data_IF_389908678194
#
_entry.id   IF_389908678194
#
_cell.length_a   1.000
_cell.length_b   1.000
_cell.length_c   1.000
_cell.angle_alpha   90.00
_cell.angle_beta   90.00
_cell.angle_gamma   90.00
#
_symmetry.space_group_name_H-M   'P 1'
#
loop_
_entity.id
_entity.type
_entity.pdbx_description
1 polymer ?
#
# COMPACT_ATOMS: atom_id res chain seq x y z
N UNK A 1 14.00 19.88 14.04
CA UNK A 1 13.85 19.66 14.38
C UNK A 1 13.90 18.97 14.28
N UNK A 2 14.33 19.46 13.78
CA UNK A 2 14.15 18.52 14.27
C UNK A 2 13.83 18.46 14.26
N UNK A 3 13.57 18.50 13.91
CA UNK A 3 13.41 17.88 13.84
C UNK A 3 13.47 17.26 14.04
N UNK A 4 13.72 17.26 13.26
CA UNK A 4 13.43 16.67 13.33
C UNK A 4 13.50 16.26 13.58
N UNK A 5 13.21 16.26 13.47
CA UNK A 5 13.83 15.80 13.09
C UNK A 5 12.91 15.56 13.91
N UNK A 6 12.73 15.99 13.64
CA UNK A 6 12.37 15.02 14.10
C UNK A 6 12.39 15.05 13.63
N UNK A 7 12.26 14.80 13.49
CA UNK A 7 11.96 14.47 13.39
C UNK A 7 11.54 13.74 13.77
N UNK A 8 11.51 13.94 13.12
CA UNK A 8 10.86 13.09 13.27
C UNK A 8 10.32 12.52 13.00
N UNK A 9 11.03 12.22 13.37
CA UNK A 9 10.23 11.88 13.07
C UNK A 9 9.93 10.83 12.02
N UNK A 10 10.41 11.32 12.35
CA UNK A 10 10.29 10.49 10.86
C UNK A 10 9.71 9.28 11.07
N UNK A 11 8.48 8.74 10.36
CA UNK A 11 7.55 7.73 10.44
C UNK A 11 8.00 6.46 9.26
N UNK A 12 8.22 6.82 8.28
CA UNK A 12 8.73 6.56 7.00
C UNK A 12 10.43 5.98 6.65
N UNK A 13 9.97 4.56 6.57
CA UNK A 13 11.07 3.98 6.62
C UNK A 13 11.39 3.47 5.12
N UNK A 14 12.72 3.25 4.95
CA UNK A 14 12.91 2.63 3.46
C UNK A 14 14.24 1.03 3.17
N UNK A 15 13.40 0.15 3.05
CA UNK A 15 14.04 -0.84 3.21
C UNK A 15 14.50 -2.00 2.03
N UNK A 16 15.22 -2.94 2.16
CA UNK A 16 15.83 -3.57 0.94
C UNK A 16 14.84 -5.23 1.36
N UNK A 17 14.17 -5.87 0.63
CA UNK A 17 13.58 -7.40 1.41
C UNK A 17 12.44 -7.73 0.36
N UNK A 18 11.70 -9.04 1.23
CA UNK A 18 10.66 -9.57 0.35
C UNK A 18 9.52 -8.88 0.88
N UNK A 19 8.93 -8.03 0.78
CA UNK A 19 7.30 -7.56 1.22
C UNK A 19 6.49 -8.64 1.55
N UNK A 20 6.58 -9.83 0.90
CA UNK A 20 5.66 -10.61 1.36
C UNK A 20 6.47 -11.74 2.43
N UNK A 21 7.39 -11.13 3.06
CA UNK A 21 7.69 -11.56 4.32
C UNK A 21 7.34 -10.92 5.48
N UNK A 22 6.85 -9.85 5.14
CA UNK A 22 6.71 -9.15 5.94
C UNK A 22 6.36 -9.10 7.17
N UNK A 23 6.25 -8.73 8.71
CA UNK A 23 6.10 -8.83 9.71
C UNK A 23 5.16 -8.15 10.52
N UNK A 24 4.63 -6.70 9.38
CA UNK A 24 3.91 -5.44 9.76
C UNK A 24 2.32 -6.09 10.47
N UNK A 25 1.45 -4.90 10.63
CA UNK A 25 0.31 -5.57 10.38
C UNK A 25 -0.57 -5.47 9.37
N UNK A 26 0.13 -4.67 8.26
CA UNK A 26 -0.86 -4.76 6.93
C UNK A 26 0.15 -4.62 6.06
N UNK A 27 0.20 -4.91 5.13
CA UNK A 27 0.83 -5.12 3.95
C UNK A 27 -0.52 -3.92 2.96
N UNK A 28 -0.10 -2.87 2.28
CA UNK A 28 -0.78 -2.28 1.50
C UNK A 28 -0.06 -2.20 -0.19
N UNK A 29 -1.11 -2.55 -1.16
CA UNK A 29 -1.26 -2.17 -2.17
C UNK A 29 -2.29 -1.41 -3.15
N UNK A 30 -1.38 -0.58 -3.96
CA UNK A 30 -2.04 -0.35 -5.04
C UNK A 30 -3.16 -0.87 -6.36
N UNK A 31 -4.36 -0.53 -6.52
CA UNK A 31 -4.75 -1.30 -7.61
C UNK A 31 -5.86 -0.89 -8.43
N UNK A 32 -6.26 -1.35 -9.49
CA UNK A 32 -7.27 -0.97 -10.37
C UNK A 32 -8.44 -0.42 -10.13
N UNK A 33 -9.16 0.68 -10.24
CA UNK A 33 -10.34 0.91 -9.72
C UNK A 33 -11.57 0.25 -10.73
N UNK A 34 -12.06 -0.60 -10.13
CA UNK A 34 -13.47 -1.33 -10.89
C UNK A 34 -13.33 -2.34 -11.15
N UNK A 35 -12.01 -2.97 -10.92
CA UNK A 35 -11.01 -3.71 -11.81
C UNK A 35 -10.68 -5.06 -10.55
N UNK A 36 -11.02 -6.33 -10.59
CA UNK A 36 -10.29 -7.04 -10.02
C UNK A 36 -9.41 -7.86 -11.25
N UNK A 37 -9.34 -7.64 -12.08
CA UNK A 37 -8.17 -8.30 -13.19
C UNK A 37 -6.80 -7.91 -12.46
N UNK A 38 -6.54 -6.17 -11.97
CA UNK A 38 -5.36 -5.99 -11.44
C UNK A 38 -5.28 -6.68 -10.35
N UNK A 39 -5.68 -7.86 -9.56
CA UNK A 39 -5.26 -8.96 -8.75
C UNK A 39 -3.97 -9.96 -9.39
N UNK A 40 -4.19 -10.02 -10.68
CA UNK A 40 -3.66 -11.28 -11.40
C UNK A 40 -2.28 -10.95 -12.09
N UNK A 41 -2.00 -10.05 -11.45
CA UNK A 41 -0.21 -9.92 -11.98
C UNK A 41 0.48 -9.14 -10.73
N UNK A 42 1.70 -9.17 -10.99
CA UNK A 42 2.40 -8.61 -9.88
C UNK A 42 2.24 -9.00 -8.10
N UNK A 43 2.92 -7.93 -7.36
CA UNK A 43 2.46 -8.33 -5.99
C UNK A 43 0.76 -8.90 -5.38
N UNK A 44 -0.08 -7.79 -6.81
CA UNK A 44 -1.27 -8.07 -6.33
C UNK A 44 -1.77 -9.78 -6.49
N UNK A 45 -1.43 -10.44 -7.52
CA UNK A 45 -1.42 -11.85 -7.39
C UNK A 45 -0.51 -12.23 -6.56
N UNK A 46 0.73 -12.32 -6.11
CA UNK A 46 1.40 -13.00 -4.97
C UNK A 46 0.45 -12.97 -3.31
N UNK A 47 -0.16 -11.81 -2.88
CA UNK A 47 -0.81 -11.49 -2.05
C UNK A 47 -1.86 -11.95 -2.12
N UNK A 48 -2.80 -12.34 -3.23
CA UNK A 48 -3.55 -12.93 -3.49
C UNK A 48 -3.75 -14.30 -3.52
N UNK A 49 -2.65 -14.79 -3.56
CA UNK A 49 -2.26 -16.16 -3.60
C UNK A 49 -1.81 -16.67 -2.20
N UNK A 50 -1.07 -15.67 -1.35
CA UNK A 50 -0.80 -15.89 -0.05
C UNK A 50 -2.33 -15.97 0.91
N UNK A 51 -3.15 -15.00 0.61
CA UNK A 51 -3.99 -14.55 1.12
C UNK A 51 -5.73 -14.86 0.37
N UNK A 52 -6.00 -15.60 0.22
CA UNK A 52 -6.94 -15.95 -0.75
C UNK A 52 -8.72 -15.48 0.19
N UNK A 53 -8.56 -15.98 1.56
CA UNK A 53 -9.57 -15.37 1.69
C UNK A 53 -9.84 -13.70 2.28
N UNK A 54 -8.60 -13.10 2.04
CA UNK A 54 -8.61 -11.50 2.21
C UNK A 54 -9.10 -11.46 0.64
N UNK A 55 -8.89 -11.75 -0.25
CA UNK A 55 -9.04 -11.42 -1.87
C UNK A 55 -10.40 -11.07 -2.36
N UNK A 56 -10.79 -12.81 -1.33
CA UNK A 56 -12.51 -12.77 -1.33
C UNK A 56 -13.31 -11.33 -0.67
N UNK A 57 -12.93 -11.39 0.41
CA UNK A 57 -13.11 -9.94 0.83
C UNK A 57 -13.32 -8.72 0.14
N UNK A 58 -12.28 -8.21 -0.63
CA UNK A 58 -12.30 -7.15 -1.48
C UNK A 58 -13.33 -7.32 -2.76
N UNK A 59 -13.01 -8.69 -3.24
CA UNK A 59 -14.07 -8.68 -4.39
C UNK A 59 -15.65 -8.84 -4.18
N UNK A 60 -15.64 -9.02 -2.63
CA UNK A 60 -17.02 -8.72 -2.43
C UNK A 60 -17.50 -7.18 -2.36
N UNK A 61 -16.53 -6.97 -1.60
CA UNK A 61 -16.72 -5.55 -1.36
C UNK A 61 -16.84 -4.13 -2.82
N UNK A 62 -15.88 -4.85 -3.81
CA UNK A 62 -15.93 -3.90 -5.27
C UNK A 62 -17.27 -4.41 -5.75
N UNK A 63 -18.20 -6.04 -5.64
CA UNK A 63 -19.06 -5.91 -5.83
C UNK A 63 -20.59 -5.29 -5.54
N UNK A 64 -20.23 -4.61 -4.52
CA UNK A 64 -21.35 -3.92 -3.46
C UNK A 64 -21.65 -2.68 -3.18
N UNK A 65 -19.99 -2.40 -3.80
CA UNK A 65 -19.38 -0.97 -3.41
C UNK A 65 -18.93 -0.20 -4.55
N UNK A 66 -18.22 0.93 -4.77
CA UNK A 66 -18.10 1.38 -6.11
C UNK A 66 -16.82 1.32 -5.39
N UNK A 67 -15.96 1.17 -5.98
CA UNK A 67 -14.53 1.53 -5.37
C UNK A 67 -13.60 2.55 -6.69
N UNK A 68 -13.68 4.02 -5.84
CA UNK A 68 -13.11 4.88 -7.03
C UNK A 68 -12.04 5.64 -6.67
N UNK A 69 -11.45 6.44 -7.23
CA UNK A 69 -9.74 7.09 -7.30
C UNK A 69 -9.72 7.27 -5.57
N UNK A 70 -8.79 7.16 -5.06
CA UNK A 70 -8.01 7.15 -4.10
C UNK A 70 -8.98 6.82 -2.68
N UNK A 71 -10.12 5.54 -3.20
CA UNK A 71 -10.44 4.66 -2.09
C UNK A 71 -9.52 3.58 -1.18
N UNK A 72 -9.63 3.37 -0.08
CA UNK A 72 -8.99 2.67 0.34
C UNK A 72 -9.95 1.55 1.24
N UNK A 73 -9.48 -0.08 0.86
CA UNK A 73 -10.19 -1.18 1.67
C UNK A 73 -9.47 -1.42 2.30
N UNK A 74 -9.90 -1.64 3.47
CA UNK A 74 -8.74 -2.75 4.90
C UNK A 74 -9.33 -4.11 4.40
N UNK A 75 -8.67 -5.04 4.38
CA UNK A 75 -9.40 -6.75 4.64
C UNK A 75 -8.17 -6.89 5.19
N UNK A 76 -8.95 -7.74 6.42
CA UNK A 76 -8.56 -8.43 7.63
C UNK A 76 -9.50 -9.22 8.45
N UNK A 77 -8.93 -10.46 8.57
CA UNK A 77 -9.51 -11.73 9.37
C UNK A 77 -8.91 -12.12 10.78
N UNK A 78 -9.66 -12.09 11.35
CA UNK A 78 -9.17 -12.22 12.79
C UNK A 78 -8.09 -13.61 13.24
N UNK A 79 -7.03 -13.07 13.43
CA UNK A 79 -6.08 -14.34 13.95
C UNK A 79 -5.30 -14.28 12.88
N UNK A 80 -5.43 -14.06 11.90
CA UNK A 80 -4.29 -13.53 10.71
C UNK A 80 -3.62 -12.87 10.06
N UNK A 81 -2.48 -12.42 10.58
CA UNK A 81 -1.92 -11.11 9.90
C UNK A 81 -0.73 -12.03 8.75
N UNK A 82 -0.30 -10.99 8.06
CA UNK A 82 -1.03 -9.25 7.95
C UNK A 82 -2.22 -8.98 7.20
N UNK A 83 -2.90 -8.09 7.73
CA UNK A 83 -3.63 -7.80 6.69
C UNK A 83 -3.17 -6.80 5.59
N UNK A 84 -4.47 -6.86 4.27
CA UNK A 84 -4.08 -6.12 3.09
C UNK A 84 -4.74 -5.04 2.89
N UNK A 85 -3.94 -3.65 2.44
CA UNK A 85 -4.58 -2.66 2.60
C UNK A 85 -4.70 -2.70 0.79
N UNK A 86 -5.96 -2.00 0.45
CA UNK A 86 -6.44 -1.82 -1.33
C UNK A 86 -6.21 -0.36 -1.26
N UNK A 87 -5.59 0.63 -2.24
CA UNK A 87 -5.65 1.72 -2.58
C UNK A 87 -5.96 1.75 -3.72
N UNK A 88 -6.65 2.42 -4.29
CA UNK A 88 -7.38 2.57 -6.06
C UNK A 88 -6.20 3.50 -6.26
N UNK A 89 -5.23 3.67 -6.60
CA UNK A 89 -4.37 4.23 -7.27
C UNK A 89 -4.63 4.20 -9.02
N UNK A 90 -4.86 3.90 -9.65
CA UNK A 90 -4.94 3.73 -10.83
C UNK A 90 -6.24 3.30 -11.72
N UNK A 91 -7.09 3.93 -12.57
CA UNK A 91 -7.87 3.45 -13.77
C UNK A 91 -7.70 2.56 -14.76
N UNK A 92 -6.53 1.81 -14.79
CA UNK A 92 -6.57 0.36 -15.04
C UNK A 92 -4.87 -0.24 -14.74
N UNK A 93 -4.73 -1.46 -15.53
CA UNK A 93 -3.80 -2.17 -14.95
C UNK A 93 -2.38 -1.68 -15.02
N UNK A 94 -2.55 -0.80 -16.10
CA UNK A 94 -0.83 -0.19 -16.51
C UNK A 94 -0.84 1.14 -16.51
N UNK A 95 -1.64 2.05 -15.46
CA UNK A 95 -1.63 3.86 -15.53
C UNK A 95 -2.07 3.91 -14.16
N UNK A 96 -1.01 4.19 -13.29
CA UNK A 96 -1.32 5.20 -12.02
C UNK A 96 -1.06 6.32 -12.56
N UNK A 97 -2.28 7.20 -11.61
CA UNK A 97 -2.61 8.43 -11.33
C UNK A 97 -2.12 9.18 -10.19
N UNK A 98 -1.01 10.18 -10.30
CA UNK A 98 -0.72 11.01 -9.16
C UNK A 98 -2.11 11.70 -8.44
N UNK A 99 -3.50 11.71 -8.81
CA UNK A 99 -4.06 12.49 -8.32
C UNK A 99 -4.71 11.29 -7.81
N UNK A 100 -4.94 10.18 -7.92
CA UNK A 100 -5.44 9.00 -7.55
C UNK A 100 -4.68 8.74 -6.09
N UNK A 101 -3.70 8.80 -6.13
CA UNK A 101 -2.26 8.53 -4.95
C UNK A 101 -2.26 8.93 -4.43
N UNK A 102 -2.36 10.65 -4.86
CA UNK A 102 -2.69 11.54 -3.25
C UNK A 102 -3.68 11.70 -2.94
N UNK A 103 -4.82 11.16 -3.09
CA UNK A 103 -6.39 10.90 -2.03
C UNK A 103 -5.97 9.48 -1.85
N UNK A 104 -5.20 8.27 -2.30
CA UNK A 104 -5.45 7.16 -1.55
C UNK A 104 -4.52 7.03 -0.17
N UNK A 105 -3.63 8.33 -0.36
CA UNK A 105 -2.06 8.00 0.44
C UNK A 105 -2.86 8.95 1.80
N UNK A 106 -3.66 10.20 1.41
CA UNK A 106 -4.10 10.70 2.68
C UNK A 106 -5.20 10.00 3.08
N UNK A 107 -5.75 9.17 2.07
CA UNK A 107 -7.22 8.20 3.03
C UNK A 107 -6.86 7.21 3.66
N UNK A 108 -5.30 7.07 3.28
CA UNK A 108 -4.29 6.05 4.34
C UNK A 108 -4.08 6.46 5.36
N UNK A 109 -3.61 7.39 5.51
CA UNK A 109 -2.95 8.24 6.54
C UNK A 109 -4.52 8.23 7.86
N UNK A 110 -5.52 8.92 7.17
CA UNK A 110 -6.30 9.09 8.39
C UNK A 110 -7.37 7.78 9.02
N UNK A 111 -7.29 6.69 7.89
CA UNK A 111 -7.72 5.27 8.26
C UNK A 111 -6.83 4.80 9.87
N UNK A 112 -5.29 4.75 9.11
CA UNK A 112 -3.98 4.00 10.21
C UNK A 112 -4.36 5.18 11.69
N UNK A 113 -4.65 6.64 11.17
CA UNK A 113 -5.12 7.24 12.53
C UNK A 113 -6.25 6.96 12.99
N UNK A 114 -7.24 6.57 12.43
CA UNK A 114 -8.35 6.39 13.35
C UNK A 114 -8.34 4.84 13.84
N UNK A 115 -7.65 3.92 13.51
CA UNK A 115 -7.97 2.59 13.81
C UNK A 115 -6.48 2.10 14.64
N UNK A 116 -6.02 3.42 14.76
CA UNK A 116 -4.16 3.26 15.78
C UNK A 116 -3.63 1.88 15.36
N UNK A 117 -3.23 1.98 13.82
CA UNK A 117 -2.40 1.31 13.20
C UNK A 117 -1.47 1.59 13.02
N UNK A 118 -0.06 0.56 13.80
CA UNK A 118 1.03 0.88 14.11
C UNK A 118 2.10 0.81 13.06
N UNK A 119 2.13 -0.31 12.04
CA UNK A 119 3.05 -0.69 11.08
C UNK A 119 2.56 -0.99 9.61
N UNK A 120 2.76 -0.62 8.49
CA UNK A 120 2.42 -0.91 7.46
C UNK A 120 3.22 -0.93 6.53
N UNK A 121 3.37 -2.25 5.54
CA UNK A 121 4.59 -2.03 4.73
C UNK A 121 4.10 -1.52 3.19
N UNK A 122 4.54 -1.05 2.44
CA UNK A 122 4.17 -0.55 1.25
C UNK A 122 5.21 -0.26 0.10
N UNK A 123 5.11 -1.30 -1.28
CA UNK A 123 6.15 -1.31 -2.28
C UNK A 123 5.69 0.06 -3.03
N UNK A 124 6.92 0.43 -3.94
CA UNK A 124 6.87 1.83 -4.97
C UNK A 124 5.40 1.73 -5.60
N UNK A 125 4.17 1.98 -5.06
CA UNK A 125 3.16 2.04 -5.44
C UNK A 125 2.75 2.75 -6.45
N UNK A 126 2.64 2.30 -7.54
CA UNK A 126 2.88 3.07 -8.67
C UNK A 126 3.40 3.74 -9.81
N UNK A 127 4.86 2.84 -9.30
CA UNK A 127 6.31 3.34 -9.74
C UNK A 127 6.42 1.60 -10.97
N UNK A 128 5.58 0.45 -10.93
CA UNK A 128 5.92 -0.83 -11.40
C UNK A 128 5.16 -0.74 -12.52
N UNK A 129 3.81 -1.74 -12.79
CA UNK A 129 3.23 -1.36 -13.86
C UNK A 129 2.87 -0.22 -14.34
N UNK A 130 2.15 0.78 -13.09
CA UNK A 130 1.54 1.71 -12.95
C UNK A 130 2.37 2.90 -13.76
N UNK A 131 3.72 2.78 -13.79
CA UNK A 131 4.58 3.84 -14.90
C UNK A 131 5.15 5.10 -14.19
N UNK A 132 4.71 5.27 -12.99
CA UNK A 132 5.09 6.72 -11.91
C UNK A 132 6.66 6.86 -11.77
N UNK A 133 7.39 7.60 -12.33
CA UNK A 133 8.62 7.48 -11.80
C UNK A 133 8.77 7.57 -10.45
N UNK A 134 9.64 6.63 -9.52
CA UNK A 134 9.57 6.33 -8.13
C UNK A 134 9.97 7.65 -7.53
N UNK A 135 11.26 8.15 -8.02
CA UNK A 135 12.32 9.54 -6.91
C UNK A 135 11.91 10.45 -7.22
N UNK A 136 11.02 10.74 -8.45
CA UNK A 136 10.56 12.21 -8.70
C UNK A 136 9.09 12.34 -8.24
N UNK A 137 8.28 11.49 -8.38
CA UNK A 137 6.90 11.54 -8.12
C UNK A 137 6.42 10.83 -7.11
N UNK A 138 6.77 9.82 -6.63
CA UNK A 138 6.02 8.89 -5.84
C UNK A 138 7.04 9.26 -4.21
N UNK A 139 8.21 8.75 -4.54
CA UNK A 139 9.26 9.25 -3.26
C UNK A 139 8.28 10.33 -2.35
N UNK A 140 8.70 11.61 -3.14
CA UNK A 140 7.69 12.98 -2.63
C UNK A 140 7.11 12.85 -2.09
N UNK A 141 5.30 12.33 -2.80
CA UNK A 141 4.22 11.73 -2.49
C UNK A 141 4.28 11.36 -1.01
N UNK A 142 4.97 10.46 -0.65
CA UNK A 142 4.86 9.38 0.49
C UNK A 142 5.42 10.53 1.78
N UNK A 143 6.52 11.10 1.13
CA UNK A 143 6.85 12.05 2.41
C UNK A 143 6.14 12.93 2.59
N UNK A 144 5.63 13.59 1.95
CA UNK A 144 4.40 15.10 2.26
C UNK A 144 3.33 14.54 2.81
N UNK A 145 2.97 13.30 2.56
CA UNK A 145 1.58 12.75 3.43
C UNK A 145 1.80 12.41 4.68
N UNK A 146 2.56 10.95 4.71
CA UNK A 146 3.10 10.12 5.47
C UNK A 146 3.98 10.65 6.50
N UNK A 147 4.67 11.01 6.57
CA UNK A 147 6.04 11.65 7.06
C UNK A 147 5.45 11.84 8.76
N UNK A 148 4.21 12.94 8.94
CA UNK A 148 4.25 13.27 10.29
C UNK A 148 2.81 12.51 10.57
N UNK A 149 2.71 11.36 10.42
CA UNK A 149 1.72 10.13 10.96
C UNK A 149 2.46 9.57 12.22
N UNK A 150 1.84 8.93 12.73
CA UNK A 150 2.74 8.09 13.83
C UNK A 150 2.29 6.70 13.74
N UNK A 151 1.96 6.03 12.87
CA UNK A 151 2.33 4.91 12.10
C UNK A 151 3.46 4.75 11.38
N UNK A 152 4.39 3.50 11.55
CA UNK A 152 5.55 3.54 10.84
C UNK A 152 5.21 2.63 9.54
N UNK A 153 5.51 3.33 8.06
CA UNK A 153 5.53 2.97 6.94
C UNK A 153 6.51 2.78 6.46
N UNK A 154 6.98 1.19 6.61
CA UNK A 154 7.65 0.24 6.02
C UNK A 154 8.18 0.69 4.74
N UNK A 155 8.39 0.89 3.73
CA UNK A 155 8.73 1.02 2.36
C UNK A 155 9.92 0.07 1.40
N UNK A 156 9.51 -0.49 0.81
CA UNK A 156 10.48 -1.76 0.39
C UNK A 156 11.06 -1.32 -1.15
N UNK A 157 11.74 -0.53 -1.10
CA UNK A 157 12.68 0.33 -2.32
C UNK A 157 13.21 -0.63 -3.16
N UNK A 158 13.92 -1.92 -2.40
CA UNK A 158 14.44 -3.00 -3.25
C UNK A 158 13.88 -4.20 -2.99
N UNK A 159 12.77 -4.68 -3.74
CA UNK A 159 12.88 -6.05 -3.52
C UNK A 159 14.04 -6.85 -3.74
N UNK A 160 13.66 -8.31 -2.80
CA UNK A 160 14.77 -9.21 -2.68
C UNK A 160 14.35 -10.66 -2.06
N UNK A 161 14.21 -11.50 -3.15
CA UNK A 161 13.74 -12.49 -2.77
C UNK A 161 14.64 -12.91 -1.62
N UNK A 162 14.18 -13.15 -0.52
CA UNK A 162 14.66 -13.81 1.21
C UNK A 162 15.14 -15.27 1.13
N UNK A 163 14.36 -15.64 0.83
CA UNK A 163 14.21 -17.27 0.79
C UNK A 163 15.19 -18.33 -0.12
N UNK A 164 15.48 -17.55 -1.35
CA UNK A 164 15.51 -17.71 -2.66
C UNK A 164 16.96 -18.33 -2.43
N UNK A 165 18.11 -19.38 -2.55
CA UNK A 165 19.22 -19.71 -1.97
C UNK A 165 20.03 -19.95 -3.10
#
# INVERSE_FOLDING_TARGET
HYKQQKNGNNMIKYISGDILQSKDEYIAQGVAVGSQEGLGTGLAFKLSSQSPEIQKLFKKYTRNTKFQAGDVFIGEIKGFSPGIIYIATQPDMYHAELTYLNKGLKRLKKVCENRGIKTVSLPKIGAGLGKLDWNSEVKPLFESILSDCETVFNVYEDYKIEYEI
#
